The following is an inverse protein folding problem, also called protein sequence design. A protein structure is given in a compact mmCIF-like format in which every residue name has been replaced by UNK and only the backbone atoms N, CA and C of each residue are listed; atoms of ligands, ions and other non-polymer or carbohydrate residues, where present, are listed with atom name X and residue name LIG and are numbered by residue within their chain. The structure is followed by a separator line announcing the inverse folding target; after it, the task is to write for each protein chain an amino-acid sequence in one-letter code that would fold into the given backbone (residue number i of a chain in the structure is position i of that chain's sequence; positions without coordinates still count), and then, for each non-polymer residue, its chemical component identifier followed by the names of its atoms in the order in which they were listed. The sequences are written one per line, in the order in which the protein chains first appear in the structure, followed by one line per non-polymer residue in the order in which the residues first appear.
data_IF_096462995587
#
_entry.id   IF_096462995587
#
_cell.length_a   1.000
_cell.length_b   1.000
_cell.length_c   1.000
_cell.angle_alpha   90.00
_cell.angle_beta   90.00
_cell.angle_gamma   90.00
#
_symmetry.space_group_name_H-M   'P 1'
#
loop_
_entity.id
_entity.type
_entity.pdbx_description
1 polymer ?
#
# COMPACT_ATOMS: atom_id res chain seq x y z
N UNK A 1 -24.88 -73.21 -0.07
CA UNK A 1 -23.90 -73.11 1.38
C UNK A 1 -23.61 -71.66 2.03
N UNK A 2 -23.98 -71.51 3.29
CA UNK A 2 -24.14 -70.73 4.22
C UNK A 2 -22.66 -69.64 4.07
N UNK A 3 -22.56 -68.65 4.09
CA UNK A 3 -21.83 -67.55 4.93
C UNK A 3 -22.39 -66.28 5.23
N UNK A 4 -23.27 -66.05 5.83
CA UNK A 4 -23.36 -64.38 6.37
C UNK A 4 -22.32 -63.84 7.12
N UNK A 5 -21.87 -62.82 6.74
CA UNK A 5 -20.85 -61.74 7.91
C UNK A 5 -21.86 -60.53 7.71
N UNK A 6 -22.19 -60.04 8.45
CA UNK A 6 -22.93 -58.82 9.50
C UNK A 6 -21.78 -57.75 9.88
N UNK A 7 -21.38 -56.88 8.86
CA UNK A 7 -20.71 -56.01 9.40
C UNK A 7 -21.60 -54.46 10.21
N UNK A 8 -21.53 -54.39 11.56
CA UNK A 8 -22.06 -53.25 12.04
C UNK A 8 -21.09 -52.16 12.14
N UNK A 9 -20.82 -50.89 11.20
CA UNK A 9 -20.43 -49.76 11.31
C UNK A 9 -21.02 -48.84 12.19
N UNK A 10 -20.99 -48.20 13.50
CA UNK A 10 -20.81 -47.48 13.99
C UNK A 10 -20.96 -46.03 13.58
N UNK A 11 -21.73 -45.31 13.36
CA UNK A 11 -22.14 -44.11 13.20
C UNK A 11 -21.47 -42.93 14.26
N UNK A 12 -20.85 -42.18 14.59
CA UNK A 12 -20.20 -41.81 15.88
C UNK A 12 -19.95 -39.77 14.98
N UNK A 13 -21.19 -39.56 15.13
CA UNK A 13 -21.42 -38.16 15.11
C UNK A 13 -20.44 -37.33 16.32
N UNK A 14 -19.65 -36.60 15.81
CA UNK A 14 -18.74 -35.10 16.82
C UNK A 14 -19.15 -34.14 15.92
N UNK A 15 -19.73 -33.70 16.63
CA UNK A 15 -20.60 -31.96 16.52
C UNK A 15 -19.32 -31.17 16.87
N UNK A 16 -19.68 -30.68 16.13
CA UNK A 16 -18.46 -29.15 16.22
C UNK A 16 -18.52 -28.68 17.08
N UNK A 17 -17.91 -27.99 17.70
CA UNK A 17 -18.02 -26.91 18.90
C UNK A 17 -17.53 -25.18 18.15
N UNK A 18 -18.46 -24.82 17.81
CA UNK A 18 -18.54 -23.27 16.79
C UNK A 18 -18.26 -22.99 18.33
N UNK A 19 -16.52 -22.23 18.65
CA UNK A 19 -16.37 -20.84 19.28
C UNK A 19 -16.90 -19.77 19.11
N UNK A 20 -18.11 -19.18 19.75
CA UNK A 20 -18.81 -17.87 19.50
C UNK A 20 -17.78 -16.52 19.46
N UNK A 21 -17.63 -16.25 18.11
CA UNK A 21 -17.75 -14.61 18.30
C UNK A 21 -18.35 -13.58 19.25
N UNK A 22 -17.89 -13.78 20.39
CA UNK A 22 -18.65 -12.58 21.31
C UNK A 22 -17.83 -11.13 20.37
N UNK A 23 -18.89 -10.24 19.66
CA UNK A 23 -18.88 -9.12 19.87
C UNK A 23 -19.31 -8.05 21.22
N UNK A 24 -18.20 -7.87 21.75
CA UNK A 24 -18.39 -6.34 22.76
C UNK A 24 -18.34 -5.30 21.94
N UNK A 25 -19.13 -4.29 21.90
CA UNK A 25 -19.10 -3.07 21.76
C UNK A 25 -18.62 -2.39 23.23
N UNK A 26 -17.22 -1.68 22.91
CA UNK A 26 -16.85 -0.59 23.98
C UNK A 26 -16.61 0.57 23.13
N UNK A 27 -17.15 1.61 23.38
CA UNK A 27 -16.99 3.06 22.97
C UNK A 27 -16.08 3.93 23.68
N UNK A 28 -15.41 4.74 22.03
CA UNK A 28 -14.30 5.43 22.21
C UNK A 28 -13.52 5.64 23.62
N UNK A 29 -12.09 4.93 23.24
CA UNK A 29 -10.98 5.86 23.69
C UNK A 29 -10.06 6.35 22.65
N UNK A 30 -9.47 7.39 22.74
CA UNK A 30 -8.07 7.75 21.77
C UNK A 30 -7.10 7.04 22.13
N UNK A 31 -6.80 5.93 21.40
CA UNK A 31 -5.71 4.99 22.00
C UNK A 31 -4.35 5.57 21.03
N UNK A 32 -3.07 5.98 21.85
CA UNK A 32 -2.10 6.40 21.07
C UNK A 32 -1.49 5.29 20.39
N UNK A 33 -2.15 4.15 20.02
CA UNK A 33 -2.02 2.79 19.23
C UNK A 33 -3.15 2.53 18.44
N UNK A 34 -3.68 3.57 17.96
CA UNK A 34 -4.87 3.05 16.83
C UNK A 34 -3.85 2.04 15.74
N UNK A 35 -4.58 0.85 15.65
CA UNK A 35 -3.72 0.05 14.93
C UNK A 35 -4.60 0.25 13.20
N UNK A 36 -3.62 1.31 12.60
CA UNK A 36 -4.12 1.63 11.31
C UNK A 36 -3.84 0.32 10.33
N UNK A 37 -5.02 0.24 9.52
CA UNK A 37 -5.31 -0.91 8.82
C UNK A 37 -5.06 -0.53 7.02
N UNK A 38 -4.06 -1.22 7.02
CA UNK A 38 -3.68 -1.03 5.10
C UNK A 38 -3.84 -1.89 4.15
N UNK A 39 -4.45 -1.57 3.54
CA UNK A 39 -5.32 -1.61 2.08
C UNK A 39 -4.18 -1.65 1.03
N UNK A 40 -4.16 -2.51 0.32
CA UNK A 40 -3.22 -2.77 -1.07
C UNK A 40 -3.99 -2.00 -2.17
N UNK A 41 -3.70 -1.26 -3.11
CA UNK A 41 -4.43 -1.06 -4.72
C UNK A 41 -2.96 -0.66 -5.76
N UNK A 42 -3.54 -0.84 -6.72
CA UNK A 42 -2.96 -1.01 -7.64
C UNK A 42 -2.73 0.30 -9.08
N UNK A 43 -3.77 1.42 -9.08
CA UNK A 43 -3.72 2.36 -9.58
C UNK A 43 -3.12 3.63 -9.33
N UNK A 44 -1.70 3.40 -9.40
CA UNK A 44 -0.17 4.05 -9.04
C UNK A 44 0.84 3.96 -9.85
N UNK A 45 1.48 5.13 -10.45
CA UNK A 45 2.53 4.67 -11.62
C UNK A 45 3.75 5.77 -10.30
N UNK A 46 4.79 5.00 -10.13
CA UNK A 46 6.36 5.89 -10.50
C UNK A 46 6.96 6.02 -11.32
N UNK A 47 6.93 7.27 -12.39
CA UNK A 47 7.10 7.68 -13.58
C UNK A 47 8.44 7.83 -13.74
N UNK A 48 8.97 8.62 -12.68
CA UNK A 48 10.95 8.32 -12.85
C UNK A 48 11.26 8.49 -11.27
N UNK A 49 12.63 8.35 -10.70
CA UNK A 49 13.34 8.79 -9.81
C UNK A 49 14.68 8.94 -10.30
N UNK A 50 15.14 10.12 -9.56
CA UNK A 50 15.83 11.07 -10.40
C UNK A 50 15.89 11.25 -11.62
N UNK A 51 14.87 11.26 -12.20
CA UNK A 51 14.91 11.57 -14.31
C UNK A 51 15.16 10.28 -14.49
N UNK A 52 15.63 8.98 -13.81
CA UNK A 52 15.38 7.81 -14.48
C UNK A 52 14.50 7.01 -14.38
N UNK A 53 14.25 5.85 -14.84
CA UNK A 53 12.96 4.92 -15.29
C UNK A 53 13.57 3.35 -15.37
N UNK A 54 13.50 2.25 -14.55
CA UNK A 54 13.67 1.26 -14.75
C UNK A 54 13.09 0.69 -13.48
N UNK A 55 13.51 -1.01 -13.51
CA UNK A 55 12.90 -1.62 -12.32
C UNK A 55 13.48 -1.54 -11.29
N UNK A 56 15.21 -1.47 -11.14
CA UNK A 56 15.63 -0.71 -10.37
C UNK A 56 16.58 0.56 -10.56
N UNK A 57 16.71 1.93 -9.63
CA UNK A 57 17.04 2.74 -9.86
C UNK A 57 18.37 3.27 -8.78
N UNK A 58 19.18 3.66 -9.49
CA UNK A 58 20.51 3.86 -8.62
C UNK A 58 20.65 5.38 -8.59
N UNK A 59 20.77 5.92 -6.98
CA UNK A 59 21.00 7.36 -6.72
C UNK A 59 21.89 6.82 -5.80
N UNK A 60 22.63 8.21 -5.53
CA UNK A 60 23.68 9.24 -4.54
C UNK A 60 22.35 9.17 -3.23
N UNK A 61 23.21 9.26 -1.96
CA UNK A 61 22.64 10.15 -0.89
C UNK A 61 22.33 11.44 -0.65
N UNK A 62 21.35 11.78 -1.38
CA UNK A 62 21.40 13.28 -1.77
C UNK A 62 19.95 13.80 -1.60
N UNK A 63 19.03 14.56 -2.20
CA UNK A 63 17.72 15.15 -2.36
C UNK A 63 17.73 14.55 -3.96
N UNK A 64 16.97 13.76 -3.72
CA UNK A 64 15.85 13.05 -4.75
C UNK A 64 14.65 13.09 -5.35
N UNK A 65 14.31 13.70 -6.68
CA UNK A 65 12.87 13.74 -7.27
C UNK A 65 12.54 12.67 -7.34
N UNK A 66 10.96 12.35 -6.76
CA UNK A 66 10.14 11.16 -7.10
C UNK A 66 8.71 12.09 -8.08
N UNK A 67 9.03 11.14 -9.36
CA UNK A 67 8.03 11.55 -10.21
C UNK A 67 6.56 10.71 -10.13
N UNK A 68 5.13 10.71 -10.51
CA UNK A 68 4.41 9.38 -10.73
C UNK A 68 2.88 10.73 -10.36
N UNK A 69 1.97 9.76 -10.25
CA UNK A 69 0.21 9.28 -10.66
C UNK A 69 0.10 8.76 -9.47
N UNK A 70 -1.14 9.06 -8.63
CA UNK A 70 -1.98 7.74 -8.34
C UNK A 70 -3.15 8.67 -7.56
N UNK A 71 -4.58 7.48 -7.67
CA UNK A 71 -5.56 7.52 -7.77
C UNK A 71 -6.06 7.60 -5.91
N UNK A 72 -7.05 8.11 -5.76
CA UNK A 72 -7.50 7.73 -4.19
C UNK A 72 -8.63 6.60 -4.74
N UNK A 73 -8.14 5.47 -4.67
CA UNK A 73 -8.88 4.28 -4.84
C UNK A 73 -10.24 4.18 -4.39
N UNK A 74 -10.74 4.98 -2.92
CA UNK A 74 -12.18 4.63 -2.90
C UNK A 74 -13.19 5.84 -3.33
N UNK A 75 -12.77 6.51 -3.64
CA UNK A 75 -13.52 7.85 -4.69
C UNK A 75 -13.01 7.98 -6.35
N UNK A 76 -11.99 6.96 -6.50
CA UNK A 76 -11.55 7.13 -8.10
C UNK A 76 -11.30 8.74 -8.55
N UNK A 77 -10.50 9.33 -7.86
CA UNK A 77 -10.59 10.87 -8.38
C UNK A 77 -9.02 11.36 -7.61
N UNK A 78 -8.36 12.15 -8.17
CA UNK A 78 -6.97 12.56 -7.18
C UNK A 78 -6.74 12.49 -5.67
N UNK A 79 -5.90 12.09 -5.15
CA UNK A 79 -5.60 12.00 -3.61
C UNK A 79 -6.14 13.01 -3.12
N UNK A 80 -6.70 13.36 -1.98
CA UNK A 80 -6.19 14.97 -1.12
C UNK A 80 -4.97 15.16 -0.43
N UNK A 81 -4.55 14.19 0.05
CA UNK A 81 -3.03 13.70 0.44
C UNK A 81 -2.32 12.63 -0.31
N UNK A 82 -1.27 12.27 -0.47
CA UNK A 82 -0.44 11.76 -0.86
C UNK A 82 0.97 11.73 0.02
N UNK A 83 1.62 10.38 0.08
CA UNK A 83 2.94 9.76 0.94
C UNK A 83 3.52 9.55 -0.09
N UNK A 84 4.67 9.44 0.29
CA UNK A 84 6.18 8.70 0.03
C UNK A 84 6.31 7.67 0.49
N UNK A 85 6.70 6.48 1.38
CA UNK A 85 7.24 5.58 1.44
C UNK A 85 8.42 5.21 1.72
N UNK A 86 9.67 5.02 1.98
CA UNK A 86 10.78 4.04 1.50
C UNK A 86 10.36 2.98 2.91
N UNK A 87 11.00 1.96 2.18
CA UNK A 87 11.13 0.88 3.39
C UNK A 87 12.61 0.27 3.22
N UNK A 88 13.29 0.37 3.87
CA UNK A 88 14.55 -0.33 3.89
C UNK A 88 14.71 -2.13 4.29
N UNK A 89 16.17 -2.77 4.89
CA UNK A 89 15.80 -3.74 5.71
C UNK A 89 15.62 -3.95 7.04
N UNK A 90 15.51 -2.35 7.54
CA UNK A 90 15.11 -1.79 9.02
C UNK A 90 13.80 -1.97 9.14
N UNK A 91 12.83 -2.47 8.22
CA UNK A 91 11.26 -2.60 7.82
C UNK A 91 10.25 -1.32 8.46
N UNK A 92 11.17 -0.53 9.44
CA UNK A 92 10.31 1.31 9.51
C UNK A 92 10.27 1.87 8.39
N UNK A 93 9.19 2.34 7.65
CA UNK A 93 9.57 3.18 6.52
C UNK A 93 9.95 5.00 6.71
N UNK A 94 10.88 5.24 6.29
CA UNK A 94 10.37 6.82 6.02
C UNK A 94 9.31 7.31 5.06
N UNK A 95 8.53 8.38 5.59
CA UNK A 95 7.85 8.78 4.81
C UNK A 95 7.84 10.65 4.87
N UNK A 96 7.57 10.86 3.50
CA UNK A 96 7.71 12.08 2.77
C UNK A 96 6.59 12.31 2.61
N UNK A 97 6.20 14.08 2.49
CA UNK A 97 4.93 14.55 2.38
C UNK A 97 5.32 15.42 1.30
N UNK A 98 3.67 16.40 1.21
CA UNK A 98 3.42 17.22 0.64
C UNK A 98 4.05 18.07 -0.24
N UNK A 99 3.86 16.61 -1.46
CA UNK A 99 4.47 16.87 -2.67
C UNK A 99 4.07 17.94 -3.81
N UNK A 100 4.78 18.75 -4.89
CA UNK A 100 3.99 19.60 -5.62
C UNK A 100 3.68 18.96 -6.30
N UNK A 101 2.05 19.18 -6.65
CA UNK A 101 0.94 18.58 -7.49
C UNK A 101 1.10 18.82 -8.69
N UNK A 102 1.17 18.15 -9.95
CA UNK A 102 1.47 17.72 -11.30
C UNK A 102 -0.01 17.84 -12.05
N UNK A 103 -0.22 18.29 -13.33
CA UNK A 103 -1.41 18.27 -13.52
C UNK A 103 -0.88 16.76 -14.58
N UNK A 104 -2.09 15.98 -14.93
CA UNK A 104 -1.92 14.75 -15.85
C UNK A 104 -3.06 14.67 -16.83
N UNK A 105 -3.52 16.01 -18.05
CA UNK A 105 -4.46 15.50 -18.41
C UNK A 105 -4.58 14.41 -19.44
N UNK A 106 -3.25 13.60 -19.61
CA UNK A 106 -3.13 12.15 -20.26
C UNK A 106 -4.12 11.17 -19.66
N UNK A 107 -4.51 11.34 -18.23
CA UNK A 107 -4.83 10.42 -17.27
C UNK A 107 -6.39 11.15 -17.54
N UNK A 108 -6.85 12.16 -17.17
CA UNK A 108 -7.91 12.94 -17.69
C UNK A 108 -8.42 11.68 -18.64
N UNK A 109 -7.88 11.93 -20.12
CA UNK A 109 -7.96 11.35 -21.14
C UNK A 109 -8.21 9.96 -21.60
N UNK A 110 -7.15 9.17 -20.75
CA UNK A 110 -6.92 7.58 -20.85
C UNK A 110 -8.54 7.46 -19.75
N UNK A 111 -8.24 7.64 -18.76
CA UNK A 111 -9.83 7.34 -17.95
C UNK A 111 -11.03 7.90 -18.10
N UNK A 112 -11.37 8.97 -19.10
CA UNK A 112 -12.36 9.80 -19.27
C UNK A 112 -13.00 10.66 -17.80
N UNK A 113 -12.06 11.05 -16.84
CA UNK A 113 -12.56 11.57 -15.75
C UNK A 113 -11.44 12.73 -15.45
N UNK A 114 -12.10 13.60 -15.66
CA UNK A 114 -11.47 15.15 -15.40
C UNK A 114 -11.13 15.61 -13.68
N UNK A 115 -11.42 14.20 -12.94
CA UNK A 115 -11.31 14.43 -11.20
C UNK A 115 -9.55 14.03 -10.85
N UNK A 116 -9.07 13.34 -11.85
CA UNK A 116 -7.68 12.54 -12.09
C UNK A 116 -6.67 13.61 -12.80
N UNK A 117 -7.01 15.36 -12.94
CA UNK A 117 -6.21 16.37 -13.59
C UNK A 117 -5.20 16.31 -12.62
N UNK A 118 -5.55 16.42 -11.49
CA UNK A 118 -4.56 16.81 -10.03
C UNK A 118 -3.72 15.54 -9.53
N UNK A 119 -3.62 14.04 -9.84
CA UNK A 119 -3.23 13.14 -9.31
C UNK A 119 -1.59 12.87 -9.69
N UNK A 120 -1.30 13.67 -10.66
CA UNK A 120 0.19 13.41 -10.49
C UNK A 120 0.84 14.71 -9.40
N UNK A 121 2.04 14.06 -8.86
CA UNK A 121 3.22 14.35 -7.99
C UNK A 121 4.48 14.46 -8.11
N UNK A 122 5.57 15.34 -7.57
CA UNK A 122 6.74 15.25 -7.61
C UNK A 122 7.01 15.55 -5.80
N UNK A 123 7.94 14.54 -5.50
CA UNK A 123 8.69 14.57 -4.14
C UNK A 123 10.07 14.66 -4.20
N UNK A 124 10.20 15.63 -3.09
CA UNK A 124 11.78 16.11 -3.25
C UNK A 124 12.20 14.95 -1.65
N UNK A 125 13.07 14.08 -1.76
CA UNK A 125 13.69 13.09 -0.39
C UNK A 125 14.68 13.22 -0.61
N UNK A 126 15.12 14.29 0.62
CA UNK A 126 16.79 14.03 1.16
C UNK A 126 17.22 12.69 1.74
N UNK A 127 17.95 11.61 1.05
CA UNK A 127 17.94 10.60 1.27
C UNK A 127 19.86 10.48 2.07
N UNK A 128 20.24 11.60 2.40
CA UNK A 128 21.58 11.80 3.09
C UNK A 128 21.75 11.19 4.27
N UNK A 129 21.01 11.05 4.81
CA UNK A 129 20.66 10.14 5.78
C UNK A 129 20.80 8.98 6.02
N UNK A 130 20.15 8.32 4.70
CA UNK A 130 20.12 7.06 4.56
C UNK A 130 21.32 5.97 4.54
N UNK A 131 21.01 4.61 4.76
CA UNK A 131 22.15 3.64 4.35
C UNK A 131 22.22 3.31 3.39
N UNK A 132 22.92 2.93 2.66
CA UNK A 132 23.06 2.39 1.07
C UNK A 132 22.85 0.84 1.31
N UNK A 133 21.65 0.83 0.42
CA UNK A 133 21.31 -0.44 -0.10
C UNK A 133 19.73 -0.38 -0.58
N UNK A 134 18.87 -1.40 -0.71
CA UNK A 134 17.43 -1.77 -1.13
C UNK A 134 16.21 -0.92 -0.60
N UNK A 135 15.41 -0.04 -1.32
CA UNK A 135 14.55 0.51 -0.55
C UNK A 135 12.78 0.15 -1.67
N UNK A 136 12.24 -0.45 -0.76
CA UNK A 136 11.07 -0.91 -1.56
C UNK A 136 9.98 0.91 -1.56
N UNK A 137 9.53 1.47 -2.96
CA UNK A 137 8.83 2.66 -2.82
C UNK A 137 7.51 2.24 -2.80
N UNK A 138 6.79 2.65 -1.92
CA UNK A 138 5.31 2.63 -2.07
C UNK A 138 4.54 3.76 -1.60
N UNK A 139 3.92 4.48 -2.66
CA UNK A 139 2.98 5.51 -2.06
C UNK A 139 1.40 5.26 -1.18
N UNK A 140 1.80 6.42 -0.32
CA UNK A 140 0.20 6.07 0.42
C UNK A 140 -0.71 6.72 0.34
N UNK A 141 -1.83 6.69 0.21
CA UNK A 141 -3.12 7.37 0.56
C UNK A 141 -3.85 7.29 1.87
N UNK A 142 -3.50 7.75 2.70
CA UNK A 142 -4.20 8.30 3.99
C UNK A 142 -5.49 8.56 4.49
N UNK A 143 -6.30 7.84 4.95
CA UNK A 143 -7.64 7.54 5.22
C UNK A 143 -7.70 8.05 6.82
N UNK A 144 -9.25 8.07 7.29
CA UNK A 144 -9.63 8.44 8.93
C UNK A 144 -8.58 7.55 10.06
N UNK A 145 -9.13 5.95 9.45
CA UNK A 145 -8.67 4.81 10.41
C UNK A 145 -7.98 3.85 9.63
N UNK A 146 -7.50 4.08 8.18
CA UNK A 146 -7.13 3.15 7.21
C UNK A 146 -5.98 3.97 6.43
N UNK A 147 -4.77 2.99 5.77
CA UNK A 147 -3.98 3.94 5.00
C UNK A 147 -4.08 2.81 3.47
N UNK A 148 -4.27 3.87 2.52
CA UNK A 148 -4.03 2.64 1.40
C UNK A 148 -2.71 2.93 0.15
N UNK A 149 -2.14 1.66 0.52
CA UNK A 149 -0.77 1.34 -0.23
C UNK A 149 -0.40 0.87 -1.55
N UNK A 150 -0.06 1.69 -2.25
CA UNK A 150 0.41 0.94 -4.02
C UNK A 150 1.73 1.05 -4.03
N UNK A 151 2.30 -0.06 -3.54
CA UNK A 151 3.77 -0.93 -4.06
C UNK A 151 3.90 -0.60 -5.15
N UNK A 152 5.05 0.44 -5.43
CA UNK A 152 5.84 0.76 -6.69
C UNK A 152 6.71 -0.69 -7.37
N UNK A 153 6.79 -0.86 -8.61
CA UNK A 153 7.42 -1.86 -9.19
C UNK A 153 8.96 -1.82 -9.53
N UNK A 154 9.20 -0.40 -8.85
CA UNK A 154 10.50 0.16 -8.67
C UNK A 154 11.35 -0.43 -7.09
N UNK A 155 12.78 -0.64 -7.15
CA UNK A 155 13.69 -1.34 -6.74
C UNK A 155 14.32 0.68 -6.13
N UNK A 156 14.62 1.13 -5.21
CA UNK A 156 15.31 2.24 -5.20
C UNK A 156 16.85 1.71 -4.60
N UNK A 157 18.03 2.11 -4.91
CA UNK A 157 19.54 1.65 -4.33
C UNK A 157 20.04 2.58 -4.37
N UNK A 158 20.32 3.16 -3.04
CA UNK A 158 21.26 4.18 -2.53
C UNK A 158 22.31 3.48 -2.36
N UNK A 159 23.56 4.04 -3.04
CA UNK A 159 24.84 4.33 -2.85
C UNK A 159 25.33 5.23 -1.76
#
# INVERSE_FOLDING_TARGET
MYKTLTAICFLTLLSAIISGCDKKSDNASSSPNAKVTHYSFDKCNIDSIAGKTGASIYVNREVVEFNGWAFDPLKNEAPKEIRLRLTGYKGAPDTFKDPIIIDRPDLVKAFKNDKLLKSGFSFKADLSSFESGGYSVVLEIPGENSSSLCQSKVLLVIK
#
